data_IF_611637361436
#
_entry.id   IF_611637361436
#
_cell.length_a   1.000
_cell.length_b   1.000
_cell.length_c   1.000
_cell.angle_alpha   90.00
_cell.angle_beta   90.00
_cell.angle_gamma   90.00
#
_symmetry.space_group_name_H-M   'P 1'
#
loop_
_entity.id
_entity.type
_entity.pdbx_description
1 polymer ?
#
# COMPACT_ATOMS: atom_id res chain seq x y z
N UNK A 1 5.76 -3.11 25.60
CA UNK A 1 6.70 -2.35 23.95
C UNK A 1 6.48 -1.43 23.82
N UNK A 2 7.13 -0.24 23.64
CA UNK A 2 6.83 1.09 22.98
C UNK A 2 7.34 0.49 21.46
N UNK A 3 6.29 1.37 20.71
CA UNK A 3 6.32 1.82 19.03
C UNK A 3 7.77 2.58 19.38
N UNK A 4 8.42 1.62 17.62
CA UNK A 4 9.65 2.00 17.60
C UNK A 4 9.44 3.29 17.22
N UNK A 5 10.53 4.52 16.67
CA UNK A 5 11.10 5.56 16.77
C UNK A 5 10.76 6.14 15.03
N UNK A 6 10.75 5.24 14.22
CA UNK A 6 10.91 5.15 12.90
C UNK A 6 10.93 4.03 12.55
N UNK A 7 10.01 3.51 11.84
CA UNK A 7 9.71 2.35 10.48
C UNK A 7 9.78 2.65 8.99
N UNK A 8 10.09 1.67 8.86
CA UNK A 8 9.53 1.58 6.86
C UNK A 8 8.28 0.57 7.28
N UNK A 9 7.37 1.27 6.05
CA UNK A 9 5.46 1.29 6.09
C UNK A 9 5.63 0.38 4.12
N UNK A 10 5.21 -1.32 4.10
CA UNK A 10 4.96 -1.69 3.62
C UNK A 10 3.21 -1.39 3.34
N UNK A 11 2.97 -1.24 2.46
CA UNK A 11 1.66 -0.61 1.60
C UNK A 11 1.19 -1.67 0.66
N UNK A 12 0.74 -3.11 1.21
CA UNK A 12 0.18 -4.05 0.26
C UNK A 12 -1.17 -3.16 -0.70
N UNK A 13 -1.14 -3.20 -1.54
CA UNK A 13 -1.71 -2.52 -2.58
C UNK A 13 -2.52 -3.38 -3.93
N UNK A 14 -1.83 -4.62 -4.12
CA UNK A 14 -1.69 -5.70 -5.33
C UNK A 14 -2.98 -6.54 -5.11
N UNK A 15 -4.14 -5.87 -4.17
CA UNK A 15 -4.95 -7.27 -4.17
C UNK A 15 -5.98 -7.37 -5.05
N UNK A 16 -6.44 -8.29 -5.54
CA UNK A 16 -7.61 -8.09 -6.83
C UNK A 16 -9.24 -8.45 -6.18
N UNK A 17 -10.01 -8.09 -6.50
CA UNK A 17 -11.23 -8.25 -5.78
C UNK A 17 -11.55 -10.01 -6.20
N UNK A 18 -12.20 -10.44 -4.97
CA UNK A 18 -12.86 -11.95 -5.20
C UNK A 18 -14.07 -11.93 -5.74
N UNK A 19 -14.98 -10.96 -5.08
CA UNK A 19 -16.77 -11.10 -5.34
C UNK A 19 -16.61 -9.24 -5.45
N UNK A 20 -17.83 -8.92 -6.66
CA UNK A 20 -17.74 -7.72 -6.43
C UNK A 20 -19.46 -8.03 -7.30
N UNK A 21 -20.28 -6.97 -6.54
CA UNK A 21 -21.79 -6.73 -7.45
C UNK A 21 -21.62 -7.11 -8.55
N UNK A 22 -22.87 -7.55 -9.51
CA UNK A 22 -22.89 -7.54 -10.92
C UNK A 22 -23.27 -5.99 -11.19
N UNK A 23 -22.59 -6.19 -12.84
CA UNK A 23 -22.65 -4.37 -12.99
C UNK A 23 -21.80 -3.06 -12.11
N UNK A 24 -21.26 -3.61 -11.20
CA UNK A 24 -20.24 -2.36 -11.47
C UNK A 24 -18.83 -2.17 -12.08
N UNK A 25 -18.21 -1.03 -12.55
CA UNK A 25 -16.74 -1.62 -12.84
C UNK A 25 -15.90 -1.77 -11.78
N UNK A 26 -15.45 -2.26 -12.38
CA UNK A 26 -14.13 -2.87 -12.14
C UNK A 26 -12.73 -2.69 -11.98
N UNK A 27 -12.36 -1.59 -10.57
CA UNK A 27 -10.95 -1.47 -10.90
C UNK A 27 -10.27 -2.36 -10.84
N UNK A 28 -8.52 -2.01 -11.28
CA UNK A 28 -8.18 -3.03 -12.01
C UNK A 28 -7.22 -4.04 -10.61
N UNK A 29 -7.20 -3.19 -9.33
CA UNK A 29 -6.74 -3.80 -7.80
C UNK A 29 -7.93 -2.79 -6.96
N UNK A 30 -8.55 -4.07 -5.73
CA UNK A 30 -9.55 -3.57 -4.81
C UNK A 30 -8.57 -2.37 -4.02
N UNK A 31 -7.80 -2.07 -3.88
CA UNK A 31 -7.10 -0.92 -3.72
C UNK A 31 -7.33 0.41 -4.41
N UNK A 32 -7.74 0.14 -6.07
CA UNK A 32 -7.94 0.99 -6.48
C UNK A 32 -9.60 1.48 -6.83
N UNK A 33 -10.31 1.13 -5.76
CA UNK A 33 -11.79 1.31 -5.90
C UNK A 33 -11.64 2.70 -5.46
N UNK A 34 -12.62 3.94 -5.41
CA UNK A 34 -12.59 4.93 -5.35
C UNK A 34 -13.36 5.08 -3.95
N UNK A 35 -13.11 5.93 -3.08
CA UNK A 35 -13.92 6.43 -1.95
C UNK A 35 -14.09 7.68 -1.92
N UNK A 36 -15.32 8.00 -1.85
CA UNK A 36 -15.46 9.72 -2.11
C UNK A 36 -14.51 10.19 -3.45
N UNK A 37 -14.21 9.92 -4.05
CA UNK A 37 -13.36 10.22 -5.73
C UNK A 37 -12.05 9.90 -5.89
N UNK A 38 -11.07 9.18 -4.37
CA UNK A 38 -10.10 8.95 -4.22
C UNK A 38 -9.72 7.56 -3.91
N UNK A 39 -8.43 6.80 -4.37
CA UNK A 39 -8.52 5.67 -4.29
C UNK A 39 -8.21 5.24 -2.84
N UNK A 40 -8.79 3.98 -2.49
CA UNK A 40 -8.53 3.54 -1.46
C UNK A 40 -7.01 3.23 -0.40
N UNK A 41 -6.42 2.84 -1.72
CA UNK A 41 -5.27 2.69 -1.29
C UNK A 41 -4.25 4.17 -1.18
N UNK A 42 -4.32 5.11 -2.01
CA UNK A 42 -3.70 6.44 -2.18
C UNK A 42 -4.57 7.00 -0.34
N UNK A 43 -5.69 7.03 -0.15
CA UNK A 43 -5.64 7.15 1.30
C UNK A 43 -5.50 6.82 2.34
N UNK A 44 -4.93 5.35 2.36
CA UNK A 44 -3.90 4.79 3.51
C UNK A 44 -2.82 5.00 3.25
N UNK A 45 -2.22 5.18 1.70
CA UNK A 45 -0.69 5.77 1.63
C UNK A 45 -0.87 7.61 2.74
N UNK A 46 -1.84 8.36 2.57
CA UNK A 46 -1.71 9.57 3.04
C UNK A 46 -1.53 9.51 4.78
N UNK A 47 -2.48 8.65 4.83
CA UNK A 47 -2.31 8.26 6.18
C UNK A 47 -0.88 8.28 7.06
N UNK A 48 0.15 7.17 6.21
CA UNK A 48 1.42 6.81 6.32
C UNK A 48 2.38 7.73 6.18
N UNK A 49 2.47 8.62 4.99
CA UNK A 49 3.12 9.34 4.74
C UNK A 49 2.96 10.95 5.89
N UNK A 50 1.68 10.88 6.45
CA UNK A 50 1.22 12.00 7.23
C UNK A 50 1.70 11.87 8.91
N UNK A 51 2.34 10.62 8.99
CA UNK A 51 2.90 9.83 10.44
C UNK A 51 4.54 10.22 10.09
N UNK A 52 5.21 11.00 11.52
CA UNK A 52 6.50 11.55 11.65
C UNK A 52 6.98 10.34 11.79
N UNK A 53 6.17 9.08 12.24
CA UNK A 53 7.18 7.57 12.30
C UNK A 53 7.22 6.90 11.29
N UNK A 54 6.90 7.11 10.05
CA UNK A 54 7.14 6.71 8.43
C UNK A 54 8.27 6.81 8.31
N UNK A 55 9.42 6.30 7.93
CA UNK A 55 10.44 6.99 7.26
C UNK A 55 10.27 7.05 5.78
N UNK A 56 9.45 5.68 5.29
CA UNK A 56 10.04 5.31 3.96
C UNK A 56 8.56 4.35 3.86
N UNK A 57 7.99 4.56 2.44
CA UNK A 57 6.53 3.31 2.12
C UNK A 57 6.63 2.77 1.02
N UNK A 58 7.21 1.19 1.15
CA UNK A 58 7.36 0.63 -0.34
C UNK A 58 6.16 0.29 -0.10
N UNK A 59 5.45 0.19 -1.41
CA UNK A 59 4.15 0.07 -1.86
C UNK A 59 4.68 -1.19 -3.04
N UNK A 60 3.61 -2.39 -3.02
CA UNK A 60 3.41 -3.69 -3.64
C UNK A 60 2.16 -3.38 -3.89
N UNK A 61 2.38 -3.64 -5.43
CA UNK A 61 1.07 -3.76 -6.39
C UNK A 61 1.75 -4.36 -7.43
N UNK A 62 0.79 -5.05 -8.61
CA UNK A 62 0.32 -5.54 -9.71
C UNK A 62 0.41 -4.34 -10.97
N UNK A 63 0.77 -3.58 -10.81
CA UNK A 63 0.69 -2.35 -11.95
C UNK A 63 2.09 -1.69 -11.91
N UNK A 64 2.66 -1.44 -13.22
CA UNK A 64 4.28 -0.55 -13.45
C UNK A 64 3.42 0.65 -12.89
N UNK A 65 4.93 1.21 -12.77
CA UNK A 65 5.29 2.71 -12.37
C UNK A 65 4.48 3.78 -13.26
N UNK A 66 4.21 3.60 -14.47
CA UNK A 66 3.17 4.17 -15.71
C UNK A 66 1.89 4.13 -14.86
N UNK A 67 1.47 4.01 -13.65
CA UNK A 67 0.12 3.81 -13.79
C UNK A 67 -0.13 4.58 -12.56
N UNK A 68 0.93 4.82 -11.67
CA UNK A 68 1.21 5.92 -10.72
C UNK A 68 1.66 7.41 -10.60
N UNK A 69 1.13 7.84 -11.58
CA UNK A 69 1.48 9.25 -12.46
C UNK A 69 0.72 10.62 -11.10
N UNK A 70 0.00 10.14 -11.17
CA UNK A 70 -1.39 10.88 -10.26
C UNK A 70 -0.52 11.50 -9.21
N UNK A 71 -0.89 12.88 -8.39
CA UNK A 71 -0.17 13.25 -7.22
C UNK A 71 -1.04 12.46 -5.90
N UNK A 72 -1.69 11.71 -6.13
CA UNK A 72 -2.18 11.09 -4.72
C UNK A 72 -1.43 10.36 -4.77
N UNK A 73 -0.48 9.63 -5.36
CA UNK A 73 0.26 8.56 -4.76
C UNK A 73 1.55 9.28 -4.60
N UNK A 74 1.82 10.20 -4.41
CA UNK A 74 3.31 10.99 -3.88
C UNK A 74 3.51 10.68 -2.07
N UNK A 75 4.69 10.27 -2.43
CA UNK A 75 5.55 9.39 -1.12
C UNK A 75 5.61 8.18 -0.95
N UNK A 76 5.41 7.60 -2.16
CA UNK A 76 6.18 6.09 -2.72
C UNK A 76 7.33 5.90 -2.87
N UNK A 77 8.17 5.50 -2.11
CA UNK A 77 9.47 6.04 -2.11
C UNK A 77 10.20 4.55 -2.93
N UNK A 78 9.07 3.30 -2.87
CA UNK A 78 10.09 2.06 -3.66
C UNK A 78 8.13 1.77 -4.21
N UNK A 79 8.35 0.84 -5.34
CA UNK A 79 7.30 -0.24 -6.04
C UNK A 79 8.10 -1.49 -6.03
N UNK A 80 7.35 -2.38 -5.11
CA UNK A 80 7.34 -4.01 -5.02
C UNK A 80 6.39 -4.43 -6.24
N UNK A 81 6.69 -5.46 -6.96
CA UNK A 81 5.98 -6.56 -7.50
C UNK A 81 5.05 -7.46 -6.83
N UNK A 82 3.58 -6.88 -6.88
CA UNK A 82 3.25 -8.36 -6.35
C UNK A 82 3.01 -9.73 -6.81
N UNK A 83 3.23 -10.67 -5.77
CA UNK A 83 3.03 -11.83 -5.93
C UNK A 83 1.43 -12.52 -6.06
N UNK A 84 0.99 -13.47 -6.75
CA UNK A 84 0.03 -14.29 -6.90
C UNK A 84 -0.68 -14.42 -5.67
N UNK A 85 -0.32 -14.55 -4.38
CA UNK A 85 -1.28 -14.39 -2.85
C UNK A 85 -0.75 -13.36 -2.12
N UNK A 86 -1.21 -13.16 -1.32
CA UNK A 86 -1.53 -12.45 -0.16
C UNK A 86 0.35 -12.59 0.34
N UNK A 87 0.42 -13.89 0.48
CA UNK A 87 1.79 -14.19 1.46
C UNK A 87 2.99 -13.82 0.28
N UNK A 88 3.18 -13.90 -0.93
CA UNK A 88 4.12 -13.70 -1.51
C UNK A 88 3.86 -12.31 -1.75
N UNK A 89 3.47 -11.39 -2.01
CA UNK A 89 3.42 -10.03 -1.81
C UNK A 89 3.89 -9.26 -0.36
N UNK A 90 3.53 -10.01 0.83
CA UNK A 90 3.82 -9.80 1.20
C UNK A 90 5.26 -9.73 1.76
N UNK A 91 5.85 -10.80 0.99
CA UNK A 91 7.52 -11.17 1.24
C UNK A 91 8.00 -10.47 0.09
N UNK A 92 7.56 -9.70 -0.94
CA UNK A 92 8.11 -8.89 -1.86
C UNK A 92 7.99 -7.88 -1.30
N UNK A 93 7.87 -7.28 -0.35
CA UNK A 93 7.17 -6.02 0.13
C UNK A 93 8.39 -6.11 1.48
N UNK A 94 8.41 -7.18 2.36
CA UNK A 94 9.53 -7.02 3.11
C UNK A 94 11.53 -7.82 2.92
N UNK A 95 11.15 -8.03 1.83
CA UNK A 95 12.16 -8.18 0.67
C UNK A 95 12.77 -6.75 0.33
N UNK A 96 12.32 -5.67 0.13
CA UNK A 96 12.47 -4.46 0.01
C UNK A 96 12.25 -3.53 0.76
N UNK A 97 12.63 -3.71 2.61
CA UNK A 97 12.87 -3.00 3.43
C UNK A 97 14.22 -3.42 3.65
N UNK A 98 14.64 -2.06 4.07
CA UNK A 98 16.58 -1.80 3.46
C UNK A 98 17.17 -2.38 4.88
N UNK A 99 16.32 -2.48 5.92
CA UNK A 99 17.20 -3.49 7.13
C UNK A 99 16.29 -4.19 8.30
N UNK A 100 16.58 -6.00 7.36
CA UNK A 100 15.68 -6.99 7.74
C UNK A 100 15.65 -6.69 9.89
N UNK A 101 16.94 -6.11 10.07
CA UNK A 101 16.82 -6.25 11.63
C UNK A 101 15.83 -5.00 12.35
N UNK A 102 15.36 -3.83 11.16
CA UNK A 102 14.40 -3.08 12.21
C UNK A 102 12.75 -3.48 11.75
N UNK A 103 12.60 -2.86 12.76
CA UNK A 103 10.32 -3.41 12.77
C UNK A 103 10.38 -2.69 11.29
N UNK A 104 9.45 -3.04 10.54
CA UNK A 104 9.24 -2.83 9.78
C UNK A 104 7.50 -2.63 10.02
N UNK A 105 6.49 -1.86 9.36
CA UNK A 105 4.81 -1.68 9.51
C UNK A 105 4.33 -2.13 8.41
N UNK A 106 3.25 -3.35 8.00
CA UNK A 106 2.56 -3.82 6.85
C UNK A 106 1.53 -3.65 7.15
N UNK A 107 1.51 -2.60 6.28
CA UNK A 107 -0.57 -2.01 6.23
C UNK A 107 -1.38 -3.04 5.05
N UNK A 108 -2.41 -3.17 4.79
CA UNK A 108 -3.37 -3.80 3.78
C UNK A 108 -3.71 -1.70 3.47
N UNK A 109 -3.55 -1.85 1.90
CA UNK A 109 -4.39 -0.68 1.08
C UNK A 109 -5.69 -0.90 0.81
N UNK A 110 -6.04 -1.39 1.43
CA UNK A 110 -7.35 -1.37 1.57
C UNK A 110 -8.41 -0.79 2.94
N UNK A 111 -7.48 -0.15 3.62
CA UNK A 111 -8.33 0.87 4.81
C UNK A 111 -8.16 2.40 4.83
N UNK A 112 -9.21 2.78 3.89
CA UNK A 112 -9.53 4.07 3.63
C UNK A 112 -9.36 5.29 4.63
N UNK A 113 -9.63 4.51 5.84
CA UNK A 113 -9.82 5.23 6.99
C UNK A 113 -8.83 5.19 8.44
N UNK A 114 -7.47 4.64 7.94
CA UNK A 114 -6.47 4.88 8.64
C UNK A 114 -6.03 6.38 9.06
N UNK A 115 -5.50 6.93 10.01
CA UNK A 115 -5.03 7.77 9.99
C UNK A 115 -3.81 7.57 10.90
N UNK A 116 -2.68 8.79 10.66
CA UNK A 116 -1.73 9.26 10.88
C UNK A 116 -0.84 8.97 12.14
#
# INVERSE_FOLDING_TARGET
MSFPDKVEAVLLAGGQFKDLPPGEPVPPSKGLLPIGGRPMAARTLEALVGSQRVGRVIMVTSHSADHFTDPVWDGVDHLAAAGERLIDSFRAGMEAVDDPATPAMVVAGDLPFLTA
#
